data_IF_808849673612
#
_entry.id   IF_808849673612
#
_cell.length_a   1.000
_cell.length_b   1.000
_cell.length_c   1.000
_cell.angle_alpha   90.00
_cell.angle_beta   90.00
_cell.angle_gamma   90.00
#
_symmetry.space_group_name_H-M   'P 1'
#
loop_
_entity.id
_entity.type
_entity.pdbx_description
1 polymer ?
#
# COMPACT_ATOMS: atom_id res chain seq x y z
N UNK A 1 -7.46 3.54 -7.99
CA UNK A 1 -6.88 3.97 -9.70
C UNK A 1 -7.57 4.75 -10.45
N UNK A 2 -6.90 5.11 -11.26
CA UNK A 2 -7.49 6.13 -12.51
C UNK A 2 -7.59 5.64 -13.44
N UNK A 3 -8.64 5.43 -14.52
CA UNK A 3 -8.96 5.03 -15.99
C UNK A 3 -7.85 6.01 -16.82
N UNK A 4 -7.11 5.05 -17.32
CA UNK A 4 -6.01 5.90 -18.35
C UNK A 4 -6.33 6.79 -19.65
N UNK A 5 -7.57 6.17 -19.80
CA UNK A 5 -8.87 7.18 -20.61
C UNK A 5 -9.32 8.62 -20.46
N UNK A 6 -10.20 8.14 -19.82
CA UNK A 6 -11.05 9.40 -18.94
C UNK A 6 -11.01 10.03 -17.88
N UNK A 7 -9.87 9.20 -16.98
CA UNK A 7 -8.97 9.97 -15.83
C UNK A 7 -10.47 9.18 -14.79
N UNK A 8 -11.20 9.04 -14.86
CA UNK A 8 -12.47 8.54 -14.04
C UNK A 8 -11.84 7.75 -12.86
N UNK A 9 -11.98 8.04 -11.33
CA UNK A 9 -11.95 7.37 -10.40
C UNK A 9 -12.37 5.75 -10.36
N UNK A 10 -11.60 4.54 -10.34
CA UNK A 10 -11.83 3.40 -10.11
C UNK A 10 -10.81 3.10 -8.87
N UNK A 11 -12.20 2.61 -7.79
CA UNK A 11 -12.06 1.44 -6.62
C UNK A 11 -12.89 0.24 -6.87
N UNK A 12 -11.50 -0.89 -6.88
CA UNK A 12 -11.78 -2.29 -6.63
C UNK A 12 -12.40 -1.95 -5.41
N UNK A 13 -13.61 -3.18 -5.57
CA UNK A 13 -14.64 -3.28 -4.40
C UNK A 13 -13.82 -3.63 -2.90
N UNK A 14 -12.95 -3.48 -2.70
CA UNK A 14 -12.03 -4.01 -1.46
C UNK A 14 -12.32 -3.20 -0.45
N UNK A 15 -12.65 -1.70 -0.57
CA UNK A 15 -12.65 -0.97 0.17
C UNK A 15 -13.71 -0.04 0.64
N UNK A 16 -14.87 -0.99 0.04
CA UNK A 16 -15.85 -0.42 0.77
C UNK A 16 -16.98 -1.09 1.65
N UNK A 17 -17.24 -1.05 3.24
CA UNK A 17 -17.11 -1.67 4.68
C UNK A 17 -18.62 -1.66 4.12
N UNK A 18 -19.95 -1.21 3.44
CA UNK A 18 -20.49 -1.05 3.30
C UNK A 18 -21.20 -1.42 1.46
N UNK A 19 -21.69 -2.88 1.23
CA UNK A 19 -22.48 -3.69 0.19
C UNK A 19 -22.56 -4.75 0.01
N UNK A 20 -23.88 -5.05 1.02
CA UNK A 20 -23.98 -6.82 0.85
C UNK A 20 -25.41 -6.78 -0.18
N UNK A 21 -24.72 -6.04 -1.41
CA UNK A 21 -25.89 -6.70 -1.82
C UNK A 21 -25.21 -8.32 -2.73
N UNK A 22 -26.28 -9.17 -2.56
CA UNK A 22 -26.34 -10.58 -3.18
C UNK A 22 -26.72 -10.58 -4.18
N UNK A 23 -25.54 -10.41 -5.21
CA UNK A 23 -25.81 -11.28 -6.54
C UNK A 23 -24.15 -11.27 -7.07
N UNK A 24 -23.49 -12.70 -7.22
CA UNK A 24 -22.39 -12.44 -8.24
C UNK A 24 -21.45 -11.36 -8.80
N UNK A 25 -21.27 -10.78 -8.26
CA UNK A 25 -20.92 -8.90 -8.82
C UNK A 25 -19.80 -9.31 -9.48
N UNK A 26 -19.58 -9.84 -10.83
CA UNK A 26 -18.02 -10.01 -11.54
C UNK A 26 -17.97 -8.67 -11.60
N UNK A 27 -16.67 -8.11 -11.06
CA UNK A 27 -16.12 -6.80 -10.93
C UNK A 27 -16.29 -6.38 -12.51
N UNK A 28 -16.89 -5.71 -12.87
CA UNK A 28 -17.26 -5.02 -14.41
C UNK A 28 -15.92 -4.56 -14.51
N UNK A 29 -14.86 -5.46 -15.72
CA UNK A 29 -13.42 -5.09 -16.32
C UNK A 29 -13.42 -3.68 -16.79
N UNK A 30 -15.01 -2.72 -17.03
CA UNK A 30 -15.42 -1.71 -17.94
C UNK A 30 -15.34 -0.75 -16.78
N UNK A 31 -14.62 0.36 -17.68
CA UNK A 31 -14.76 1.86 -17.15
C UNK A 31 -16.40 2.57 -17.09
N UNK A 32 -17.23 2.55 -15.62
CA UNK A 32 -18.46 2.99 -15.78
C UNK A 32 -18.84 4.46 -16.59
N UNK A 33 -17.75 5.17 -17.01
CA UNK A 33 -17.39 6.54 -17.67
C UNK A 33 -17.48 6.67 -19.04
N UNK A 34 -16.52 5.37 -19.95
CA UNK A 34 -16.50 5.62 -21.03
C UNK A 34 -16.28 4.62 -21.67
N UNK A 35 -16.57 3.07 -20.77
CA UNK A 35 -16.51 1.63 -21.50
C UNK A 35 -15.21 1.18 -21.81
N UNK A 36 -14.16 1.81 -21.34
CA UNK A 36 -12.73 1.45 -21.57
C UNK A 36 -12.33 0.13 -20.76
N UNK A 37 -11.34 -0.91 -21.53
CA UNK A 37 -11.43 -2.44 -20.38
C UNK A 37 -10.12 -1.70 -19.51
N UNK A 38 -10.37 -1.78 -18.34
CA UNK A 38 -9.92 -1.79 -17.12
C UNK A 38 -9.05 -3.53 -16.67
N UNK A 39 -9.33 -4.01 -17.39
CA UNK A 39 -8.91 -5.35 -17.05
C UNK A 39 -7.56 -5.75 -17.06
N UNK A 40 -6.25 -5.03 -17.58
CA UNK A 40 -4.66 -5.05 -17.02
C UNK A 40 -4.68 -4.20 -15.78
N UNK A 41 -5.77 -3.47 -15.43
CA UNK A 41 -5.17 -2.20 -14.70
C UNK A 41 -5.57 -3.10 -12.65
N UNK A 42 -6.52 -3.65 -13.06
CA UNK A 42 -6.88 -5.10 -12.05
C UNK A 42 -5.66 -5.97 -11.99
N UNK A 43 -5.15 -6.16 -13.55
CA UNK A 43 -4.67 -7.14 -12.62
C UNK A 43 -3.12 -6.61 -12.01
N UNK A 44 -2.82 -5.90 -12.60
CA UNK A 44 -1.66 -5.31 -12.19
C UNK A 44 -1.54 -5.06 -10.59
N UNK A 45 -3.82 -4.00 -10.19
CA UNK A 45 -3.39 -4.19 -9.19
C UNK A 45 -3.66 -5.22 -7.73
N UNK A 46 -3.96 -6.20 -8.48
CA UNK A 46 -4.25 -7.78 -8.01
C UNK A 46 -2.81 -8.20 -7.76
N UNK A 47 -2.03 -8.43 -8.71
CA UNK A 47 -0.42 -8.63 -8.37
C UNK A 47 0.08 -7.68 -7.97
N UNK A 48 -0.10 -6.47 -7.48
CA UNK A 48 0.74 -5.74 -6.65
C UNK A 48 0.04 -6.25 -4.86
N UNK A 49 -1.37 -6.33 -4.92
CA UNK A 49 -2.03 -6.97 -3.43
C UNK A 49 -1.07 -8.17 -3.17
N UNK A 50 -0.76 -8.91 -4.39
CA UNK A 50 0.27 -10.42 -4.40
C UNK A 50 1.48 -10.32 -3.45
N UNK A 51 1.69 -9.45 -4.08
CA UNK A 51 3.58 -9.18 -3.58
C UNK A 51 3.34 -8.60 -2.35
N UNK A 52 2.12 -8.02 -2.28
CA UNK A 52 2.00 -7.02 -0.45
C UNK A 52 2.03 -8.23 0.23
N UNK A 53 1.32 -9.36 -0.15
CA UNK A 53 0.64 -10.50 1.00
C UNK A 53 2.04 -11.02 1.42
N UNK A 54 3.01 -11.58 0.26
CA UNK A 54 4.34 -11.99 0.39
C UNK A 54 5.40 -11.79 1.03
N UNK A 55 5.38 -9.98 0.80
CA UNK A 55 6.48 -9.32 1.99
C UNK A 55 5.66 -9.70 3.33
N UNK A 56 4.44 -10.02 3.72
CA UNK A 56 4.11 -9.70 5.00
C UNK A 56 4.52 -11.46 5.48
N UNK A 57 4.84 -12.01 4.61
CA UNK A 57 4.94 -13.35 5.10
C UNK A 57 6.32 -13.88 5.43
N UNK A 58 7.00 -12.54 4.52
CA UNK A 58 8.32 -12.53 4.54
C UNK A 58 9.33 -12.49 5.95
N UNK A 59 8.19 -11.15 6.14
CA UNK A 59 8.69 -10.59 7.33
C UNK A 59 8.45 -11.00 8.44
N UNK A 60 6.92 -11.80 9.13
CA UNK A 60 6.52 -12.94 9.77
C UNK A 60 7.85 -13.92 9.95
N UNK A 61 8.85 -14.38 8.85
CA UNK A 61 9.39 -15.25 8.80
C UNK A 61 10.80 -14.78 9.23
N UNK A 62 10.97 -13.52 9.52
CA UNK A 62 12.32 -12.47 9.54
C UNK A 62 13.18 -12.23 8.33
N UNK A 63 12.91 -12.90 7.55
CA UNK A 63 13.43 -12.73 5.87
C UNK A 63 13.51 -10.77 5.84
N UNK A 64 13.59 -10.31 6.36
CA UNK A 64 13.59 -8.69 5.97
C UNK A 64 13.85 -8.58 4.86
N UNK A 65 15.50 -8.77 3.62
CA UNK A 65 15.69 -8.46 2.83
C UNK A 65 14.33 -8.68 1.31
N UNK A 66 13.89 -10.01 1.83
CA UNK A 66 13.12 -10.84 0.95
C UNK A 66 11.68 -10.38 0.87
N UNK A 67 11.34 -9.98 2.24
CA UNK A 67 10.20 -8.95 2.64
C UNK A 67 10.77 -6.97 1.68
N UNK A 68 11.46 -6.80 2.03
CA UNK A 68 11.92 -5.41 0.79
C UNK A 68 11.74 -5.30 -0.71
N UNK A 69 12.04 -6.49 -1.04
CA UNK A 69 11.97 -6.97 -2.44
C UNK A 69 10.49 -7.03 -2.96
N UNK A 70 9.81 -7.62 -2.10
CA UNK A 70 8.28 -7.69 -2.18
C UNK A 70 7.51 -6.81 -2.11
N UNK A 71 7.91 -5.97 -1.38
CA UNK A 71 6.99 -4.53 -1.01
C UNK A 71 7.18 -3.41 -2.39
N UNK A 72 9.01 -3.62 -2.74
CA UNK A 72 9.14 -3.04 -3.81
C UNK A 72 8.14 -3.42 -5.15
N UNK A 73 8.56 -4.49 -5.63
CA UNK A 73 7.25 -5.08 -6.44
C UNK A 73 5.87 -4.55 -6.29
N UNK A 74 5.83 -4.70 -5.22
CA UNK A 74 4.00 -4.45 -5.22
C UNK A 74 3.92 -2.56 -5.12
N UNK A 75 5.22 -2.03 -4.61
CA UNK A 75 4.98 -0.30 -5.16
C UNK A 75 4.97 -0.41 -6.55
N UNK A 76 6.01 -0.84 -7.24
CA UNK A 76 5.86 -0.83 -8.76
C UNK A 76 4.64 -0.95 -9.69
N UNK A 77 3.81 -1.60 -9.27
CA UNK A 77 2.68 -2.31 -9.81
C UNK A 77 1.64 -1.15 -9.30
N UNK A 78 1.81 -0.67 -7.93
CA UNK A 78 0.56 0.12 -7.45
C UNK A 78 1.32 1.01 -6.36
N UNK A 79 1.76 2.06 -6.76
CA UNK A 79 2.34 3.35 -5.81
C UNK A 79 1.20 3.77 -4.85
N UNK A 80 -0.06 3.39 -5.00
CA UNK A 80 -1.34 4.29 -4.63
C UNK A 80 -1.82 3.97 -3.39
N UNK A 81 -1.49 2.73 -2.83
CA UNK A 81 -1.34 2.18 -1.37
C UNK A 81 -0.60 2.58 -0.37
N UNK A 82 -1.55 2.82 0.97
CA UNK A 82 -0.72 3.46 2.07
C UNK A 82 -0.09 2.34 2.90
N UNK A 83 -0.68 1.24 2.81
CA UNK A 83 -0.28 0.01 3.46
C UNK A 83 1.16 -0.54 2.91
N UNK A 84 1.19 -0.36 1.43
CA UNK A 84 2.61 -0.86 0.79
C UNK A 84 3.86 0.01 1.60
N UNK A 85 3.23 1.58 1.31
CA UNK A 85 4.71 2.49 1.93
C UNK A 85 4.57 2.42 3.43
N UNK A 86 3.85 2.29 4.43
CA UNK A 86 3.61 1.70 5.95
C UNK A 86 4.85 0.67 6.20
N UNK A 87 4.52 -0.48 5.26
CA UNK A 87 5.83 -1.50 5.41
C UNK A 87 6.54 -1.09 5.02
N UNK A 88 6.85 -0.84 3.70
CA UNK A 88 8.03 -0.77 3.58
C UNK A 88 9.17 0.14 4.53
N UNK A 89 8.49 1.39 5.26
CA UNK A 89 8.86 2.32 6.68
C UNK A 89 9.33 0.92 6.91
N UNK A 90 8.22 0.30 7.42
CA UNK A 90 8.67 -0.56 8.52
C UNK A 90 9.91 -1.60 8.46
N UNK A 91 10.55 -2.31 6.96
CA UNK A 91 11.31 -2.78 6.82
C UNK A 91 12.09 -1.66 6.49
N UNK A 92 12.35 -0.64 6.31
CA UNK A 92 13.68 0.51 6.35
C UNK A 92 14.00 0.63 8.01
N UNK A 93 12.98 0.63 8.76
CA UNK A 93 12.95 1.34 10.14
C UNK A 93 14.06 -0.35 10.74
N UNK A 94 13.63 -1.39 10.33
CA UNK A 94 13.75 -2.79 10.88
C UNK A 94 15.21 -2.63 10.33
N UNK A 95 16.16 -2.19 9.25
CA UNK A 95 17.10 -2.39 8.12
C UNK A 95 18.16 -0.97 9.10
N UNK A 96 17.38 -0.28 9.80
CA UNK A 96 18.38 0.99 10.85
C UNK A 96 18.25 2.12 9.76
N UNK A 97 17.51 2.31 8.60
CA UNK A 97 17.26 3.08 7.73
C UNK A 97 16.18 4.30 7.99
N UNK A 98 16.26 5.34 9.55
CA UNK A 98 15.62 5.61 9.87
C UNK A 98 14.72 6.85 8.51
N UNK A 99 15.96 7.55 8.51
CA UNK A 99 15.70 8.38 7.31
C UNK A 99 14.24 8.18 6.10
N UNK A 100 14.76 6.91 5.29
CA UNK A 100 14.08 6.16 4.56
C UNK A 100 12.45 5.63 5.21
N UNK A 101 12.94 5.08 6.07
CA UNK A 101 11.06 5.10 7.26
C UNK A 101 10.60 5.93 7.63
N UNK A 102 11.28 7.15 7.46
CA UNK A 102 10.38 8.60 7.77
C UNK A 102 9.26 8.60 6.71
N UNK A 103 10.53 8.73 4.94
CA UNK A 103 9.93 9.40 4.18
C UNK A 103 8.65 8.22 3.29
N UNK A 104 8.73 6.88 4.00
CA UNK A 104 7.84 6.44 4.01
C UNK A 104 6.44 6.02 4.28
N UNK A 105 6.34 6.28 5.73
CA UNK A 105 5.49 6.55 6.69
C UNK A 105 4.77 8.00 6.62
N UNK A 106 5.71 8.96 6.11
CA UNK A 106 4.85 10.12 5.63
C UNK A 106 3.99 10.17 4.56
N UNK A 107 4.60 8.95 3.56
CA UNK A 107 3.65 8.92 1.89
C UNK A 107 2.56 8.11 2.63
N UNK A 108 2.68 7.19 3.25
CA UNK A 108 1.13 6.07 3.70
C UNK A 108 0.60 7.23 4.35
N UNK A 109 0.72 8.66 5.24
CA UNK A 109 0.00 9.40 6.15
C UNK A 109 -0.52 10.06 5.32
N UNK A 110 0.21 10.84 3.91
CA UNK A 110 -0.62 11.47 2.56
C UNK A 110 -1.35 10.57 1.71
N UNK A 111 -1.23 9.45 1.95
CA UNK A 111 -2.61 8.54 1.09
C UNK A 111 -3.81 8.46 1.63
N UNK A 112 -3.34 7.99 3.10
CA UNK A 112 -4.18 7.72 4.27
C UNK A 112 -4.09 8.52 5.82
N UNK A 113 -4.91 9.45 5.72
CA UNK A 113 -3.87 10.22 7.42
C UNK A 113 -4.76 9.64 8.25
N UNK A 114 -5.67 8.51 8.41
CA UNK A 114 -6.07 7.57 9.39
C UNK A 114 -5.03 6.01 9.65
N UNK A 115 -3.96 6.17 8.90
CA UNK A 115 -3.30 4.89 8.66
C UNK A 115 -2.75 4.84 10.10
N UNK A 116 -3.24 4.58 11.38
CA UNK A 116 -2.62 3.91 12.40
C UNK A 116 -1.03 3.85 12.61
N UNK A 117 -0.97 2.72 11.97
CA UNK A 117 0.24 1.82 12.06
C UNK A 117 1.45 3.24 11.65
N UNK A 118 1.34 3.64 10.97
CA UNK A 118 2.24 4.38 10.34
C UNK A 118 2.24 5.78 10.79
N UNK A 119 1.61 6.21 11.36
CA UNK A 119 1.27 7.47 12.53
C UNK A 119 2.16 6.84 13.49
N UNK A 120 1.77 5.47 14.61
CA UNK A 120 2.44 5.48 15.23
C UNK A 120 3.74 5.27 14.85
N UNK A 121 4.05 4.34 14.40
CA UNK A 121 5.50 3.97 13.96
C UNK A 121 6.43 5.77 14.24
N UNK A 122 5.97 6.40 13.24
CA UNK A 122 6.56 7.97 12.70
C UNK A 122 6.74 8.63 13.80
N UNK A 123 5.96 8.30 14.81
CA UNK A 123 5.69 9.30 16.08
C UNK A 123 6.39 8.54 16.72
N UNK A 124 6.76 7.42 17.05
CA UNK A 124 7.17 6.78 18.07
C UNK A 124 9.42 6.90 17.75
N UNK A 125 9.82 7.21 16.53
CA UNK A 125 10.59 7.36 15.66
C UNK A 125 11.20 8.76 15.88
N UNK A 126 10.23 9.87 15.80
CA UNK A 126 10.71 11.18 16.28
C UNK A 126 10.62 11.50 17.43
N UNK A 127 10.06 10.64 18.74
CA UNK A 127 10.26 10.93 19.70
C UNK A 127 11.43 10.49 20.47
N UNK A 128 12.01 8.84 19.81
CA UNK A 128 13.66 8.47 19.59
C UNK A 128 14.23 9.81 19.44
N UNK A 129 14.14 10.36 17.95
CA UNK A 129 15.33 11.51 17.43
C UNK A 129 15.49 12.41 18.43
N UNK A 130 14.35 13.37 19.64
CA UNK A 130 14.09 13.96 20.00
C UNK A 130 14.63 13.57 21.83
N UNK A 131 15.01 12.87 21.75
CA UNK A 131 15.89 12.11 22.88
C UNK A 131 17.25 11.32 22.58
N UNK A 132 18.12 12.71 22.00
CA UNK A 132 19.79 12.03 22.11
C UNK A 132 19.83 11.75 23.59
N UNK A 133 20.04 10.61 23.80
CA UNK A 133 20.49 10.20 25.24
C UNK A 133 21.77 10.92 25.30
N UNK A 134 22.12 11.64 26.84
CA UNK A 134 22.65 12.13 26.97
C UNK A 134 23.43 13.39 26.71
#
# INVERSE_FOLDING_TARGET
>A
MHCPVCRAVYRPLKDTPESWDTESSSISPLCRRCGADLSPLIQLHDQAIWYYNQALKQLDQGNYSQAQVMVEQALARYYGNADFHALAGRLAALAGQFPEATVSWRRALKLNPEHQSASHCLQSLLEAARQPDG
#
